data_IF_332612442730
#
_entry.id   IF_332612442730
#
_cell.length_a   1.000
_cell.length_b   1.000
_cell.length_c   1.000
_cell.angle_alpha   90.00
_cell.angle_beta   90.00
_cell.angle_gamma   90.00
#
_symmetry.space_group_name_H-M   'P 1'
#
loop_
_entity.id
_entity.type
_entity.pdbx_description
1 polymer ?
#
# COMPACT_ATOMS: atom_id res chain seq x y z
N UNK A 1 19.35 -1.19 3.49
CA UNK A 1 18.24 -2.79 3.84
C UNK A 1 17.13 -2.42 2.35
N UNK A 2 17.46 -2.92 1.82
CA UNK A 2 16.28 -2.70 0.24
C UNK A 2 14.88 -2.98 1.13
N UNK A 3 13.45 -2.65 0.19
CA UNK A 3 12.67 -2.81 0.18
C UNK A 3 12.25 -4.57 0.39
N UNK A 4 12.83 -5.26 -1.07
CA UNK A 4 12.56 -6.73 -0.68
C UNK A 4 13.12 -7.37 0.63
N UNK A 5 14.57 -6.92 1.14
CA UNK A 5 15.16 -7.63 1.75
C UNK A 5 14.18 -7.43 3.62
N UNK A 6 13.66 -6.44 3.35
CA UNK A 6 13.18 -5.86 4.78
C UNK A 6 11.20 -6.60 4.72
N UNK A 7 10.48 -6.69 3.21
CA UNK A 7 9.27 -7.67 3.89
C UNK A 7 9.78 -9.20 3.02
N UNK A 8 10.95 -9.60 2.98
CA UNK A 8 11.98 -10.90 2.77
C UNK A 8 11.75 -11.41 4.64
N UNK A 9 11.96 -10.34 5.95
CA UNK A 9 12.39 -10.88 7.07
C UNK A 9 11.10 -12.06 7.49
N UNK A 10 10.89 -13.16 7.86
CA UNK A 10 10.15 -13.47 8.43
C UNK A 10 9.19 -13.01 9.63
N UNK A 11 9.64 -12.26 10.61
CA UNK A 11 9.31 -11.25 12.10
C UNK A 11 8.51 -10.19 10.92
N UNK A 12 8.40 -9.71 9.68
CA UNK A 12 7.97 -9.09 9.02
C UNK A 12 6.17 -9.79 8.65
N UNK A 13 6.58 -10.98 8.00
CA UNK A 13 5.40 -11.49 7.76
C UNK A 13 4.61 -11.81 9.35
N UNK A 14 5.00 -12.36 10.35
CA UNK A 14 4.45 -12.59 11.53
C UNK A 14 3.38 -11.44 12.20
N UNK A 15 3.91 -10.60 11.67
CA UNK A 15 3.12 -8.99 12.15
C UNK A 15 2.34 -8.21 11.14
N UNK A 16 2.94 -8.49 9.91
CA UNK A 16 1.83 -7.47 9.08
C UNK A 16 0.51 -8.37 8.58
N UNK A 17 -0.49 -7.49 8.32
CA UNK A 17 -2.17 -8.10 7.59
C UNK A 17 -1.25 -8.94 6.37
N UNK A 18 -1.70 -10.22 6.52
CA UNK A 18 -1.76 -11.32 4.70
C UNK A 18 -2.11 -9.93 3.68
N UNK A 19 -3.07 -9.55 3.88
CA UNK A 19 -3.51 -8.06 2.69
C UNK A 19 -2.67 -7.65 2.00
N UNK A 20 -2.13 -6.85 3.62
CA UNK A 20 -0.80 -5.94 3.22
C UNK A 20 0.26 -6.19 2.90
N UNK A 21 0.40 -7.53 3.40
CA UNK A 21 1.89 -7.86 2.87
C UNK A 21 1.86 -8.86 1.25
N UNK A 22 1.05 -9.12 0.89
CA UNK A 22 0.52 -9.39 -0.67
C UNK A 22 0.71 -8.05 -1.23
N UNK A 23 -0.06 -7.01 -1.03
CA UNK A 23 0.18 -5.49 -1.90
C UNK A 23 1.51 -5.03 -1.95
N UNK A 24 2.11 -5.11 -0.14
CA UNK A 24 3.75 -4.64 -0.73
C UNK A 24 4.38 -5.05 -1.23
N UNK A 25 4.76 -6.38 -1.42
CA UNK A 25 4.90 -7.74 -2.37
C UNK A 25 4.85 -7.61 -3.55
N UNK A 26 3.73 -7.20 -4.18
CA UNK A 26 3.16 -7.24 -5.65
C UNK A 26 3.43 -5.63 -6.05
N UNK A 27 3.75 -4.62 -5.12
CA UNK A 27 4.27 -3.32 -5.43
C UNK A 27 5.45 -3.19 -5.13
N UNK A 28 6.11 -3.73 -4.63
CA UNK A 28 7.72 -2.98 -5.00
C UNK A 28 8.21 -2.16 -5.36
N UNK A 29 9.03 -1.17 -5.63
CA UNK A 29 9.93 -0.59 -6.22
C UNK A 29 10.99 -1.33 -7.29
N UNK A 30 11.19 -0.99 -8.27
CA UNK A 30 12.15 -1.17 -8.84
C UNK A 30 13.87 -1.00 -8.44
N UNK A 31 14.50 -2.54 -8.75
CA UNK A 31 15.54 -2.57 -8.31
C UNK A 31 17.21 -1.75 -8.06
N UNK A 32 17.50 -1.53 -7.40
CA UNK A 32 18.50 -0.46 -7.59
C UNK A 32 18.17 1.20 -7.59
N UNK A 33 16.80 1.47 -7.19
CA UNK A 33 16.55 2.49 -7.11
C UNK A 33 17.20 3.59 -5.56
N UNK A 34 17.52 4.84 -5.87
CA UNK A 34 17.45 5.64 -4.75
C UNK A 34 16.77 6.11 -3.81
N UNK A 35 17.35 5.81 -1.83
CA UNK A 35 15.78 6.00 -1.32
C UNK A 35 14.92 7.16 -1.54
N UNK A 36 15.31 8.08 -2.07
CA UNK A 36 14.08 8.76 -2.06
C UNK A 36 13.14 8.75 -3.28
N UNK A 37 13.60 8.07 -4.57
CA UNK A 37 12.85 7.34 -5.43
C UNK A 37 11.88 6.04 -4.78
N UNK A 38 12.78 5.41 -3.69
CA UNK A 38 11.59 4.19 -2.90
C UNK A 38 10.75 4.95 -2.32
N UNK A 39 10.95 6.33 -1.41
CA UNK A 39 10.47 6.89 -0.92
C UNK A 39 8.60 7.50 -1.42
N UNK A 40 8.97 8.19 -2.66
CA UNK A 40 8.26 9.07 -3.86
C UNK A 40 7.59 7.67 -3.95
N UNK A 41 7.58 6.12 -4.63
CA UNK A 41 6.66 4.93 -5.06
C UNK A 41 6.07 4.85 -4.00
N UNK A 42 5.98 4.79 -2.34
CA UNK A 42 5.36 4.49 -1.55
C UNK A 42 4.16 5.14 -1.27
N UNK A 43 4.51 6.96 -1.10
CA UNK A 43 4.32 7.48 -1.09
C UNK A 43 2.73 7.78 -2.14
N UNK A 44 3.12 7.72 -3.73
CA UNK A 44 2.27 7.73 -4.33
C UNK A 44 1.18 6.06 -4.19
N UNK A 45 1.47 5.18 -3.81
CA UNK A 45 0.53 4.02 -3.42
C UNK A 45 -0.25 4.89 -1.76
N UNK A 46 0.11 4.88 -0.84
CA UNK A 46 -0.67 5.47 -0.15
C UNK A 46 -1.79 7.12 -0.37
N UNK A 47 -1.11 7.49 -1.21
CA UNK A 47 -1.91 8.88 -2.06
C UNK A 47 -3.11 8.02 -2.94
N UNK A 48 -2.52 7.07 -4.00
CA UNK A 48 -4.18 6.46 -4.40
C UNK A 48 -5.08 5.75 -3.31
N UNK A 49 -4.28 4.93 -2.64
CA UNK A 49 -5.32 4.34 -1.62
C UNK A 49 -6.03 5.41 -1.08
N UNK A 50 -6.05 6.38 -0.51
CA UNK A 50 -6.49 7.63 -0.28
C UNK A 50 -7.71 8.09 -0.56
N UNK A 51 -6.94 8.44 -2.06
CA UNK A 51 -8.12 8.53 -2.97
C UNK A 51 -9.55 7.99 -3.35
N UNK A 52 -8.88 5.78 -2.92
CA UNK A 52 -9.87 5.40 -3.37
C UNK A 52 -10.91 5.18 -1.97
N UNK A 53 -10.57 5.14 -1.22
CA UNK A 53 -11.11 5.26 0.00
C UNK A 53 -12.10 6.64 0.52
N UNK A 54 -11.76 7.72 -0.23
CA UNK A 54 -12.40 8.67 -0.42
C UNK A 54 -13.57 8.40 -1.09
N UNK A 55 -13.43 7.94 -2.39
CA UNK A 55 -14.39 7.41 -3.12
C UNK A 55 -15.53 6.70 -3.17
N UNK A 56 -14.89 5.48 -2.32
CA UNK A 56 -15.67 4.45 -1.13
C UNK A 56 -16.89 4.92 -0.42
N UNK A 57 -16.04 5.68 0.60
CA UNK A 57 -17.25 6.53 1.54
C UNK A 57 -17.87 7.38 0.83
N UNK A 58 -17.53 8.20 -0.01
CA UNK A 58 -18.97 9.02 -0.93
C UNK A 58 -19.75 7.78 -1.87
N UNK A 59 -19.81 7.02 -2.61
CA UNK A 59 -19.97 6.06 -2.83
C UNK A 59 -21.29 5.04 -2.07
N UNK A 60 -20.82 4.81 -0.55
CA UNK A 60 -21.41 4.59 0.68
C UNK A 60 -22.74 5.52 1.07
N UNK A 61 -22.32 6.65 1.14
CA UNK A 61 -23.15 8.18 1.44
C UNK A 61 -24.53 8.44 0.65
N UNK A 62 -24.06 8.04 -0.46
CA UNK A 62 -24.97 7.89 -1.82
C UNK A 62 -26.01 6.60 -1.55
N UNK A 63 -25.32 5.59 -1.76
CA UNK A 63 -26.66 4.37 -1.15
C UNK A 63 -27.31 4.17 -0.18
N UNK A 64 -26.32 5.23 0.76
CA UNK A 64 -26.93 5.07 2.38
C UNK A 64 -28.38 6.28 2.23
N UNK A 65 -28.41 7.28 1.15
CA UNK A 65 -29.40 8.77 0.58
C UNK A 65 -30.63 7.77 -0.33
N UNK A 66 -29.95 6.55 -0.95
CA UNK A 66 -31.27 6.60 -1.82
C UNK A 66 -32.12 5.13 -1.41
N UNK A 67 -31.70 4.72 0.27
CA UNK A 67 -32.39 3.66 0.90
C UNK A 67 -33.43 3.90 1.23
#
# INVERSE_FOLDING_TARGET
MSASDFLADPRVAEHLDPEILVYLTTNLPAEGVTADEEAGHWIAHIVALLQQVRELKQRVRELEADA
#
